data_IF_223662703261
#
_entry.id   IF_223662703261
#
_cell.length_a   1.000
_cell.length_b   1.000
_cell.length_c   1.000
_cell.angle_alpha   90.00
_cell.angle_beta   90.00
_cell.angle_gamma   90.00
#
_symmetry.space_group_name_H-M   'P 1'
#
loop_
_entity.id
_entity.type
_entity.pdbx_description
1 polymer ?
#
# COMPACT_ATOMS: atom_id res chain seq x y z
N UNK A 1 -40.98 -14.56 -2.65
CA UNK A 1 -39.43 -13.52 -2.65
C UNK A 1 -38.56 -14.70 -3.20
N UNK A 2 -38.11 -13.81 -3.98
CA UNK A 2 -36.49 -14.77 -4.52
C UNK A 2 -34.98 -13.72 -4.16
N UNK A 3 -33.94 -14.13 -3.25
CA UNK A 3 -32.70 -13.74 -2.76
C UNK A 3 -32.02 -13.25 -3.98
N UNK A 4 -31.67 -12.41 -4.45
CA UNK A 4 -30.73 -11.86 -5.35
C UNK A 4 -29.42 -11.70 -5.44
N UNK A 5 -29.45 -11.20 -4.15
CA UNK A 5 -27.85 -10.82 -3.37
C UNK A 5 -28.28 -10.79 -2.04
N UNK A 6 -26.87 -11.24 -1.13
CA UNK A 6 -26.86 -11.24 0.18
C UNK A 6 -25.00 -10.29 0.67
N UNK A 7 -25.33 -9.45 1.32
CA UNK A 7 -23.90 -9.41 2.07
C UNK A 7 -23.85 -8.75 3.68
N UNK A 8 -22.94 -8.96 4.12
CA UNK A 8 -22.82 -8.78 5.54
C UNK A 8 -21.53 -8.28 5.55
N UNK A 9 -21.73 -7.13 6.62
CA UNK A 9 -20.48 -6.23 6.91
C UNK A 9 -20.64 -5.62 8.81
N UNK A 10 -19.38 -6.55 9.30
CA UNK A 10 -19.24 -5.98 10.85
C UNK A 10 -18.43 -4.98 10.73
N UNK A 11 -19.33 -3.61 11.01
CA UNK A 11 -18.73 -2.08 11.22
C UNK A 11 -18.92 -2.05 13.04
N UNK A 12 -17.85 -1.97 13.73
CA UNK A 12 -17.01 -1.65 14.76
C UNK A 12 -18.07 -2.84 15.73
N UNK A 13 -19.03 -2.51 16.56
CA UNK A 13 -20.49 -3.56 17.14
C UNK A 13 -21.62 -3.64 16.60
N UNK A 14 -21.11 -2.86 15.83
CA UNK A 14 -22.97 -3.22 14.46
C UNK A 14 -22.69 -4.18 13.46
N UNK A 15 -23.55 -4.92 13.46
CA UNK A 15 -23.46 -6.18 12.56
C UNK A 15 -24.69 -5.55 11.49
N UNK A 16 -24.58 -5.12 10.03
CA UNK A 16 -25.35 -5.07 8.57
C UNK A 16 -25.18 -5.98 7.78
N UNK A 17 -26.56 -6.17 7.67
CA UNK A 17 -27.29 -7.57 6.83
C UNK A 17 -27.85 -6.45 5.71
N UNK A 18 -27.21 -6.95 4.27
CA UNK A 18 -27.96 -6.13 3.19
C UNK A 18 -28.46 -7.35 2.54
N UNK A 19 -30.17 -6.97 1.67
CA UNK A 19 -30.21 -8.48 1.30
C UNK A 19 -31.07 -7.52 -0.16
N UNK A 20 -30.96 -8.21 -0.83
CA UNK A 20 -31.45 -7.80 -2.44
C UNK A 20 -32.42 -8.99 -2.65
N UNK A 21 -33.63 -8.52 -2.91
CA UNK A 21 -34.73 -9.53 -2.77
C UNK A 21 -35.52 -9.01 -4.11
N UNK A 22 -36.28 -9.83 -4.87
CA UNK A 22 -37.14 -9.69 -5.85
C UNK A 22 -38.50 -9.91 -5.37
N UNK A 23 -39.57 -9.21 -5.35
CA UNK A 23 -40.80 -10.03 -4.96
C UNK A 23 -42.16 -8.99 -6.29
N UNK A 24 -42.46 -10.26 -6.07
CA UNK A 24 -43.74 -9.64 -6.80
C UNK A 24 -45.33 -8.71 -6.32
N UNK A 25 -45.40 -7.76 -7.11
CA UNK A 25 -46.44 -6.43 -6.53
C UNK A 25 -47.48 -6.60 -5.84
N UNK A 26 -48.09 -7.91 -5.97
CA UNK A 26 -48.80 -8.25 -5.54
C UNK A 26 -48.46 -8.76 -4.14
N UNK A 27 -47.48 -9.14 -3.95
CA UNK A 27 -46.96 -9.50 -2.78
C UNK A 27 -46.26 -8.68 -1.86
N UNK A 28 -45.72 -7.25 -2.49
CA UNK A 28 -44.77 -6.83 -2.17
C UNK A 28 -45.13 -5.82 -0.59
N UNK A 29 -46.18 -5.77 -0.42
CA UNK A 29 -46.73 -4.98 0.93
C UNK A 29 -46.86 -6.11 2.61
N UNK A 30 -47.62 -7.06 1.53
CA UNK A 30 -47.31 -8.64 2.77
C UNK A 30 -45.84 -8.92 3.30
N UNK A 31 -44.92 -8.84 2.38
CA UNK A 31 -43.91 -9.53 2.63
C UNK A 31 -43.40 -8.04 3.31
N UNK A 32 -43.30 -7.02 3.24
CA UNK A 32 -42.60 -6.18 3.89
C UNK A 32 -43.40 -5.49 5.37
N UNK A 33 -44.83 -6.27 5.61
CA UNK A 33 -45.15 -6.27 6.83
C UNK A 33 -44.67 -7.24 7.58
N UNK A 34 -44.48 -8.49 7.39
CA UNK A 34 -44.27 -9.82 8.30
C UNK A 34 -42.34 -9.69 8.29
N UNK A 35 -41.52 -8.84 7.43
CA UNK A 35 -40.27 -8.81 7.75
C UNK A 35 -40.19 -7.34 8.77
N UNK A 36 -41.04 -6.49 9.15
CA UNK A 36 -41.32 -5.21 9.92
C UNK A 36 -41.83 -6.22 11.79
N UNK A 37 -42.78 -6.84 11.22
CA UNK A 37 -42.72 -7.63 12.48
C UNK A 37 -41.99 -8.62 13.20
N UNK A 38 -41.36 -9.34 12.12
CA UNK A 38 -39.96 -10.40 12.74
C UNK A 38 -38.84 -9.35 13.28
N UNK A 39 -38.53 -8.68 12.27
CA UNK A 39 -37.39 -7.49 12.71
C UNK A 39 -37.80 -6.96 14.45
N UNK A 40 -39.18 -6.54 14.44
CA UNK A 40 -39.58 -6.32 16.10
C UNK A 40 -39.28 -7.13 16.73
N UNK A 41 -39.78 -8.34 16.65
CA UNK A 41 -39.56 -9.47 17.44
C UNK A 41 -38.25 -9.71 18.18
N UNK A 42 -37.20 -9.87 17.30
CA UNK A 42 -35.42 -9.66 16.79
C UNK A 42 -35.47 -8.36 17.38
N UNK A 43 -35.62 -7.45 17.91
CA UNK A 43 -34.86 -6.49 17.97
C UNK A 43 -34.12 -5.52 17.60
N UNK A 44 -34.27 -5.93 16.05
CA UNK A 44 -33.34 -5.74 14.70
C UNK A 44 -33.98 -4.50 14.02
N UNK A 45 -33.39 -3.16 13.71
CA UNK A 45 -33.81 -2.16 13.05
C UNK A 45 -33.70 -2.92 11.61
N UNK A 46 -34.73 -2.65 11.06
CA UNK A 46 -34.52 -3.11 9.33
C UNK A 46 -34.85 -1.59 8.57
N UNK A 47 -34.52 -1.23 7.46
CA UNK A 47 -34.96 -0.32 6.60
C UNK A 47 -35.13 -0.69 4.84
N UNK A 48 -36.00 -0.41 4.13
CA UNK A 48 -36.03 -0.94 2.65
C UNK A 48 -35.58 0.17 2.12
N UNK A 49 -35.00 -0.04 1.05
CA UNK A 49 -34.98 0.82 -0.39
C UNK A 49 -35.52 0.52 -1.65
N UNK A 50 -36.05 0.75 -2.43
CA UNK A 50 -36.44 0.11 -3.78
C UNK A 50 -35.33 0.47 -4.23
N UNK A 51 -35.14 -0.81 -5.62
CA UNK A 51 -34.43 -0.54 -6.45
C UNK A 51 -35.34 -1.24 -7.54
N UNK A 52 -34.97 -0.37 -8.63
CA UNK A 52 -35.37 -0.15 -10.10
C UNK A 52 -34.29 -1.58 -11.18
N UNK A 53 -35.35 -1.94 -11.83
CA UNK A 53 -34.29 -2.80 -12.84
C UNK A 53 -33.11 -2.08 -13.46
N UNK A 54 -33.35 -0.91 -13.96
CA UNK A 54 -32.06 0.08 -14.73
C UNK A 54 -30.77 -0.03 -13.56
N UNK A 55 -31.29 0.34 -12.53
CA UNK A 55 -30.22 0.40 -11.49
C UNK A 55 -29.50 -0.99 -11.06
N UNK A 56 -30.41 -1.85 -11.34
CA UNK A 56 -29.74 -3.01 -10.81
C UNK A 56 -29.24 -3.66 -11.82
N UNK A 57 -29.88 -3.79 -13.48
CA UNK A 57 -29.06 -3.90 -14.53
C UNK A 57 -27.61 -3.43 -14.75
N UNK A 58 -27.36 -1.81 -13.89
CA UNK A 58 -26.36 -1.24 -14.20
C UNK A 58 -25.15 -2.09 -12.99
N UNK A 59 -25.84 -1.86 -11.84
CA UNK A 59 -25.10 -2.88 -11.17
C UNK A 59 -24.48 -4.06 -11.24
N UNK A 60 -25.22 -5.09 -12.30
CA UNK A 60 -24.96 -6.12 -12.86
C UNK A 60 -23.56 -5.92 -13.90
N UNK A 61 -24.22 -4.42 -14.66
CA UNK A 61 -22.85 -4.70 -15.86
C UNK A 61 -21.64 -3.92 -15.12
N UNK A 62 -21.63 -3.72 -13.89
CA UNK A 62 -20.41 -3.40 -13.14
C UNK A 62 -19.28 -4.12 -12.75
N UNK A 63 -19.93 -5.32 -13.18
CA UNK A 63 -19.49 -6.70 -12.27
C UNK A 63 -17.67 -6.83 -13.77
N UNK A 64 -17.14 -7.91 -13.36
CA UNK A 64 -16.41 -7.69 -14.05
C UNK A 64 -15.56 -6.65 -14.58
N UNK A 65 -15.48 -5.45 -14.17
CA UNK A 65 -15.05 -4.36 -14.18
C UNK A 65 -13.16 -4.64 -13.54
N UNK A 66 -12.54 -3.89 -13.80
CA UNK A 66 -11.01 -3.65 -13.10
C UNK A 66 -11.28 -3.52 -11.78
N UNK A 67 -10.30 -3.62 -10.84
CA UNK A 67 -10.09 -3.62 -9.18
C UNK A 67 -8.51 -3.00 -8.87
N UNK A 68 -8.59 -2.25 -7.99
CA UNK A 68 -7.58 -1.39 -7.68
C UNK A 68 -7.50 -1.67 -6.44
N UNK A 69 -6.73 -1.62 -5.27
CA UNK A 69 -6.07 -1.10 -4.17
C UNK A 69 -5.39 -0.17 -3.92
N UNK A 70 -5.88 1.18 -3.84
CA UNK A 70 -5.45 2.15 -2.99
C UNK A 70 -5.03 2.41 -1.58
N UNK A 71 -3.43 1.61 -1.19
CA UNK A 71 -3.25 1.89 0.29
C UNK A 71 -3.13 3.28 0.69
N UNK A 72 -3.57 3.76 1.66
CA UNK A 72 -3.00 4.75 2.67
C UNK A 72 -2.05 4.41 3.65
N UNK A 73 -1.12 5.42 3.89
CA UNK A 73 -0.08 5.29 4.83
C UNK A 73 0.36 6.62 5.45
N UNK A 74 -0.04 6.96 7.18
CA UNK A 74 0.53 7.85 7.24
C UNK A 74 1.03 7.71 9.09
N UNK A 75 1.64 9.12 10.02
CA UNK A 75 1.38 9.11 11.33
C UNK A 75 -0.03 8.64 11.77
N UNK A 76 -0.67 9.90 10.95
CA UNK A 76 -2.69 9.87 11.28
C UNK A 76 -3.28 10.28 10.44
N UNK A 77 -4.25 9.59 10.32
CA UNK A 77 -5.36 9.85 9.39
C UNK A 77 -6.24 11.05 9.72
N UNK A 78 -6.44 11.78 9.10
CA UNK A 78 -7.41 12.86 8.97
C UNK A 78 -8.61 12.75 8.17
N UNK A 79 -9.52 13.68 8.57
CA UNK A 79 -10.87 13.90 7.72
C UNK A 79 -10.78 14.45 6.39
N UNK A 80 -9.96 15.61 6.57
CA UNK A 80 -9.03 16.07 5.40
C UNK A 80 -8.45 15.29 4.16
N UNK A 81 -7.86 14.47 4.82
CA UNK A 81 -6.83 13.63 4.17
C UNK A 81 -7.59 12.42 3.03
N UNK A 82 -8.51 12.07 3.73
CA UNK A 82 -9.89 10.71 3.60
C UNK A 82 -10.36 11.76 2.52
N UNK A 83 -11.30 12.75 2.55
CA UNK A 83 -11.69 13.59 1.56
C UNK A 83 -10.84 13.77 0.59
N UNK A 84 -9.43 14.13 0.35
CA UNK A 84 -8.67 14.93 -0.84
C UNK A 84 -8.38 13.48 -1.55
N UNK A 85 -8.11 12.20 -1.02
CA UNK A 85 -7.80 10.94 -1.45
C UNK A 85 -8.94 10.63 -2.27
N UNK A 86 -10.39 10.51 -1.60
CA UNK A 86 -11.60 10.15 -2.22
C UNK A 86 -11.80 11.19 -3.65
N UNK A 87 -11.73 12.40 -3.51
CA UNK A 87 -11.84 13.38 -4.08
C UNK A 87 -11.31 13.48 -5.63
N UNK A 88 -9.60 12.81 -5.51
CA UNK A 88 -9.23 12.36 -6.60
C UNK A 88 -9.57 11.03 -7.20
N UNK A 89 -9.76 10.09 -6.26
CA UNK A 89 -10.70 8.59 -6.81
C UNK A 89 -11.81 8.95 -8.07
N UNK A 90 -12.65 10.02 -7.41
CA UNK A 90 -14.04 10.43 -7.91
C UNK A 90 -13.68 10.77 -9.40
N UNK A 91 -12.98 11.83 -9.37
CA UNK A 91 -12.06 12.62 -10.37
C UNK A 91 -11.78 11.49 -11.41
N UNK A 92 -11.20 10.54 -11.33
CA UNK A 92 -11.01 9.52 -12.26
C UNK A 92 -12.03 8.47 -12.55
N UNK A 93 -13.20 8.59 -12.48
CA UNK A 93 -14.53 7.67 -12.75
C UNK A 93 -14.14 6.25 -11.81
N UNK A 94 -13.51 6.38 -10.79
CA UNK A 94 -13.58 5.08 -9.66
C UNK A 94 -14.36 5.21 -8.48
N UNK A 95 -15.03 3.91 -8.43
CA UNK A 95 -16.08 4.04 -7.18
C UNK A 95 -15.03 3.31 -6.14
N UNK A 96 -15.37 3.68 -5.01
CA UNK A 96 -14.65 2.95 -3.53
C UNK A 96 -15.85 1.98 -3.09
N UNK A 97 -15.39 0.71 -3.59
CA UNK A 97 -16.13 -0.52 -2.62
C UNK A 97 -16.28 -1.02 -1.27
N UNK A 98 -15.29 -0.19 -0.62
CA UNK A 98 -14.84 -0.72 0.30
C UNK A 98 -13.51 0.24 0.78
N UNK A 99 -13.74 0.99 2.51
CA UNK A 99 -12.87 0.81 3.09
C UNK A 99 -12.33 0.73 4.32
N UNK A 100 -11.21 -0.07 4.12
CA UNK A 100 -10.49 -1.13 5.42
C UNK A 100 -9.29 -0.71 5.95
N UNK A 101 -9.43 -0.33 7.55
CA UNK A 101 -8.32 0.01 8.38
C UNK A 101 -7.89 -1.19 8.46
N UNK A 102 -6.19 -1.15 8.12
CA UNK A 102 -5.25 -2.36 8.37
C UNK A 102 -4.85 -2.35 9.48
N UNK A 103 -4.38 -1.69 9.92
CA UNK A 103 -3.36 -1.28 11.65
C UNK A 103 -4.76 -1.30 12.63
N UNK A 104 -4.11 -2.23 13.64
CA UNK A 104 -4.66 -2.04 15.04
C UNK A 104 -5.39 -0.68 15.77
N UNK A 105 -6.89 -1.05 16.14
CA UNK A 105 -7.10 -0.08 16.65
C UNK A 105 -6.43 0.11 18.30
N UNK A 106 -5.89 1.66 18.78
CA UNK A 106 -5.39 1.97 19.53
C UNK A 106 -6.29 2.91 21.08
N UNK A 107 -5.81 2.31 21.87
CA UNK A 107 -6.28 3.10 23.53
C UNK A 107 -6.64 4.55 22.98
N UNK A 108 -7.83 5.48 23.42
CA UNK A 108 -7.71 6.70 23.22
C UNK A 108 -6.96 7.28 24.97
N UNK A 109 -7.04 6.26 25.68
CA UNK A 109 -6.53 6.78 26.95
C UNK A 109 -5.08 6.58 26.96
N UNK A 110 -4.44 5.82 26.46
CA UNK A 110 -3.12 5.63 25.89
C UNK A 110 -2.26 6.65 25.43
N UNK A 111 -1.88 7.28 25.53
CA UNK A 111 -0.50 8.57 24.34
C UNK A 111 -0.10 7.36 23.84
N UNK A 112 0.34 6.91 22.83
CA UNK A 112 1.44 6.36 22.19
C UNK A 112 2.37 7.63 20.99
N UNK A 113 3.31 7.59 20.91
CA UNK A 113 4.09 8.95 20.46
C UNK A 113 4.02 8.35 18.80
N UNK A 114 3.94 7.14 18.72
CA UNK A 114 3.78 6.31 17.62
C UNK A 114 2.87 5.83 16.89
N UNK A 115 1.93 6.63 16.19
CA UNK A 115 0.65 6.41 15.81
C UNK A 115 0.68 6.57 13.92
N UNK A 116 0.87 4.87 13.75
CA UNK A 116 0.94 4.85 12.41
C UNK A 116 -0.15 3.73 11.97
N UNK A 117 -1.34 4.68 10.94
CA UNK A 117 -2.36 4.26 10.24
C UNK A 117 -2.16 4.28 8.88
N UNK A 118 -2.64 2.78 8.55
CA UNK A 118 -2.94 1.94 7.25
C UNK A 118 -4.12 2.14 6.94
N UNK A 119 -5.36 2.22 5.93
CA UNK A 119 -6.55 2.29 5.42
C UNK A 119 -5.72 1.72 4.10
N UNK A 120 -6.80 1.27 3.88
CA UNK A 120 -6.97 0.30 2.08
C UNK A 120 -8.42 0.78 1.53
N UNK A 121 -8.68 1.15 0.45
CA UNK A 121 -9.46 1.54 -0.51
C UNK A 121 -9.47 0.13 -1.62
N UNK A 122 -10.76 -0.15 -1.88
CA UNK A 122 -11.11 -1.41 -2.41
C UNK A 122 -12.03 -0.07 -3.70
N UNK A 123 -11.13 -0.19 -4.91
CA UNK A 123 -11.70 0.67 -6.28
C UNK A 123 -12.41 -0.28 -7.31
N UNK A 124 -13.28 0.15 -7.71
CA UNK A 124 -14.09 -0.59 -8.95
C UNK A 124 -13.64 0.12 -10.14
N UNK A 125 -13.42 0.07 -10.91
CA UNK A 125 -13.75 0.97 -12.91
C UNK A 125 -12.38 0.82 -13.09
N UNK A 126 -11.81 1.28 -14.56
CA UNK A 126 -10.76 2.09 -15.31
C UNK A 126 -10.55 3.59 -14.90
N UNK A 127 -9.38 4.00 -14.33
CA UNK A 127 -9.49 4.93 -14.36
C UNK A 127 -9.17 6.12 -15.44
N UNK A 128 -9.58 7.22 -15.65
CA UNK A 128 -9.30 7.76 -17.25
C UNK A 128 -8.08 8.10 -17.82
N UNK A 129 -7.19 8.38 -16.95
CA UNK A 129 -6.05 8.36 -16.86
C UNK A 129 -4.82 7.90 -15.54
N UNK A 130 -4.51 7.06 -15.61
CA UNK A 130 -3.76 6.52 -14.58
C UNK A 130 -2.31 7.29 -14.50
N UNK A 131 -1.90 7.74 -15.62
CA UNK A 131 -0.44 8.49 -15.40
C UNK A 131 -1.06 9.74 -13.97
N UNK A 132 -1.72 10.67 -14.83
CA UNK A 132 -2.42 11.83 -13.88
C UNK A 132 -2.94 11.26 -12.59
N UNK A 133 -3.90 10.28 -12.61
CA UNK A 133 -3.97 9.95 -11.11
C UNK A 133 -2.69 9.59 -10.44
N UNK A 134 -1.74 8.98 -10.92
CA UNK A 134 -0.88 8.89 -9.82
C UNK A 134 -0.05 10.33 -9.52
N UNK A 135 0.17 10.87 -10.73
CA UNK A 135 0.57 12.46 -10.36
C UNK A 135 0.18 13.11 -9.11
N UNK A 136 -1.30 13.15 -9.21
CA UNK A 136 -2.51 13.66 -8.55
C UNK A 136 -1.61 12.96 -6.98
N UNK A 137 -2.20 11.50 -6.83
CA UNK A 137 -1.70 11.04 -5.21
C UNK A 137 -0.24 11.27 -4.57
N UNK A 138 0.82 11.67 -5.92
CA UNK A 138 2.65 11.98 -5.39
C UNK A 138 2.36 13.56 -4.73
N UNK A 139 1.44 14.54 -5.55
CA UNK A 139 1.21 15.52 -4.91
C UNK A 139 0.68 15.76 -3.53
N UNK A 140 -0.42 15.44 -3.28
CA UNK A 140 -0.99 14.78 -2.12
C UNK A 140 -0.08 14.13 -0.81
N UNK A 141 0.52 13.21 -1.28
CA UNK A 141 1.95 12.71 -0.82
C UNK A 141 2.72 13.98 0.03
N UNK A 142 3.34 14.60 -0.48
CA UNK A 142 4.17 15.39 -0.67
C UNK A 142 3.46 16.62 0.17
N UNK A 143 2.30 17.29 0.06
CA UNK A 143 1.54 18.38 0.60
C UNK A 143 0.92 17.85 1.99
N UNK A 144 0.65 16.53 2.75
CA UNK A 144 0.05 15.85 3.96
C UNK A 144 0.52 15.19 4.32
N UNK A 145 1.50 15.11 3.61
CA UNK A 145 2.59 14.11 5.26
C UNK A 145 1.72 12.38 4.99
N UNK A 146 1.49 11.57 3.82
CA UNK A 146 1.08 10.47 3.84
C UNK A 146 1.30 9.70 2.43
N UNK A 147 1.89 8.42 2.62
CA UNK A 147 1.99 8.13 1.50
C UNK A 147 1.14 6.80 0.78
N UNK A 148 0.98 6.64 -0.38
CA UNK A 148 0.09 5.85 -1.23
C UNK A 148 0.80 4.68 -2.17
N UNK A 149 -0.26 3.87 -2.35
CA UNK A 149 0.38 2.35 -2.73
C UNK A 149 -0.71 1.76 -3.97
N UNK A 150 -1.12 2.39 -5.11
CA UNK A 150 -1.90 1.81 -5.76
C UNK A 150 -1.69 1.04 -6.77
N UNK A 151 -2.51 -0.32 -6.71
CA UNK A 151 -1.94 -1.63 -7.14
C UNK A 151 -3.08 -2.12 -8.06
N UNK A 152 -3.44 -2.73 -8.97
CA UNK A 152 -4.06 -3.51 -9.42
C UNK A 152 -4.60 -4.76 -8.75
N UNK A 153 -5.49 -5.09 -8.78
CA UNK A 153 -6.14 -6.09 -7.80
C UNK A 153 -6.73 -7.48 -8.73
N UNK A 154 -5.76 -7.96 -9.36
CA UNK A 154 -5.72 -8.87 -9.99
C UNK A 154 -5.18 -10.49 -9.59
N UNK A 155 -5.25 -11.73 -9.98
CA UNK A 155 -5.05 -12.81 -9.30
C UNK A 155 -3.36 -13.05 -8.78
N UNK A 156 -3.15 -12.23 -9.96
CA UNK A 156 -1.36 -12.05 -9.59
C UNK A 156 -0.63 -11.65 -8.48
N UNK A 157 -1.69 -10.58 -7.87
CA UNK A 157 -1.48 -9.73 -6.57
C UNK A 157 -1.61 -11.02 -5.65
N UNK A 158 -2.45 -11.58 -5.49
CA UNK A 158 -1.96 -12.77 -4.28
C UNK A 158 -1.21 -13.56 -4.19
N UNK A 159 -1.09 -14.04 -5.33
CA UNK A 159 -0.07 -15.29 -5.87
C UNK A 159 1.61 -15.17 -5.76
N UNK A 160 1.74 -13.46 -5.54
CA UNK A 160 3.11 -13.51 -5.29
C UNK A 160 3.75 -14.32 -3.81
N UNK A 161 5.02 -14.70 -4.00
CA UNK A 161 5.62 -15.58 -3.20
C UNK A 161 7.23 -14.90 -2.78
N UNK A 162 8.03 -13.91 -3.68
CA UNK A 162 8.86 -13.70 -4.26
C UNK A 162 8.84 -12.10 -3.80
N UNK A 163 9.56 -11.28 -2.88
CA UNK A 163 9.90 -10.54 -2.58
C UNK A 163 11.32 -9.78 -2.42
N UNK A 164 11.49 -9.13 -3.37
CA UNK A 164 12.69 -8.42 -3.87
C UNK A 164 13.21 -7.20 -3.03
N UNK A 165 14.31 -6.89 -2.66
CA UNK A 165 14.77 -5.42 -1.80
C UNK A 165 15.81 -5.34 -2.49
N UNK A 166 15.69 -3.60 -3.16
CA UNK A 166 16.88 -3.23 -3.01
C UNK A 166 17.34 -2.77 -1.87
N UNK A 167 19.06 -2.86 -1.36
CA UNK A 167 19.77 -3.12 -0.35
C UNK A 167 19.80 -1.07 -0.08
N UNK A 168 20.77 -0.90 -0.78
CA UNK A 168 21.19 0.73 -0.64
C UNK A 168 19.87 1.64 -0.44
N UNK A 169 20.51 2.54 0.72
CA UNK A 169 19.25 3.33 1.37
C UNK A 169 17.84 2.90 0.86
N UNK A 170 17.49 1.61 0.87
CA UNK A 170 16.30 0.95 1.42
C UNK A 170 16.05 -0.34 2.47
N UNK A 171 16.90 -1.30 2.32
CA UNK A 171 17.18 -2.06 3.78
C UNK A 171 17.97 -1.23 4.65
N UNK A 172 18.82 -0.70 3.98
CA UNK A 172 20.07 -0.06 4.92
C UNK A 172 19.48 1.80 5.24
N UNK A 173 20.11 2.76 5.53
CA UNK A 173 19.43 4.14 5.42
C UNK A 173 20.75 4.89 4.92
N UNK A 174 21.85 4.03 3.88
CA UNK A 174 23.22 4.92 3.57
C UNK A 174 23.53 4.04 1.97
N UNK A 175 24.18 4.58 1.34
CA UNK A 175 25.00 3.94 0.13
C UNK A 175 26.25 3.46 0.61
N UNK A 176 26.48 2.31 0.27
CA UNK A 176 27.63 1.65 0.77
C UNK A 176 29.28 1.96 0.27
N UNK A 177 28.87 2.25 -1.38
CA UNK A 177 30.06 2.96 -2.14
C UNK A 177 30.31 4.53 -1.21
N UNK A 178 29.50 5.27 -0.44
CA UNK A 178 29.52 6.40 0.22
C UNK A 178 30.61 6.31 1.22
N UNK A 179 29.93 5.57 1.93
CA UNK A 179 30.41 4.92 3.06
C UNK A 179 32.15 4.52 3.03
N UNK A 180 32.39 3.88 1.94
CA UNK A 180 33.76 3.22 1.53
C UNK A 180 34.50 4.60 1.21
N UNK A 181 33.71 5.58 0.40
CA UNK A 181 34.75 6.77 -0.18
C UNK A 181 35.14 7.24 1.00
N UNK A 182 34.41 7.70 2.04
CA UNK A 182 34.34 8.89 3.12
C UNK A 182 35.56 8.20 3.68
N UNK A 183 35.68 6.53 3.96
CA UNK A 183 36.80 5.74 4.56
C UNK A 183 37.94 5.92 4.03
N UNK A 184 38.14 6.46 2.47
CA UNK A 184 39.16 6.64 2.01
C UNK A 184 39.49 7.63 1.71
N UNK A 185 38.76 8.75 2.34
CA UNK A 185 39.11 10.03 1.88
C UNK A 185 38.66 10.72 0.21
N UNK A 186 37.90 10.05 -0.13
CA UNK A 186 37.42 10.06 -1.55
C UNK A 186 36.13 10.76 -1.75
N UNK A 187 35.63 10.95 -0.87
CA UNK A 187 33.61 11.42 -0.70
C UNK A 187 33.45 12.40 -1.76
N UNK A 188 33.87 13.28 -1.91
CA UNK A 188 33.67 14.62 -2.33
C UNK A 188 33.83 14.31 -4.15
N UNK A 189 34.58 13.38 -4.82
CA UNK A 189 34.97 13.01 -5.64
C UNK A 189 33.98 11.46 -6.67
N UNK A 190 33.73 10.81 -5.75
CA UNK A 190 32.52 9.83 -5.46
C UNK A 190 31.27 10.62 -5.84
N UNK A 191 30.88 11.83 -5.19
CA UNK A 191 30.07 12.49 -5.39
C UNK A 191 29.69 13.06 -6.72
N UNK A 192 30.96 14.07 -6.47
CA UNK A 192 30.87 14.23 -8.27
C UNK A 192 30.31 13.46 -9.11
N UNK A 193 30.78 11.97 -9.22
CA UNK A 193 30.69 10.81 -10.27
C UNK A 193 29.41 10.88 -10.18
N UNK A 194 28.66 10.46 -9.04
CA UNK A 194 27.24 10.27 -8.83
C UNK A 194 26.63 11.40 -9.53
N UNK A 195 26.71 12.45 -9.18
CA UNK A 195 25.80 13.80 -9.85
C UNK A 195 25.79 13.38 -11.47
N UNK A 196 27.27 13.24 -12.32
CA UNK A 196 27.27 13.43 -13.34
C UNK A 196 26.74 11.66 -13.84
N UNK A 197 26.48 10.76 -13.42
CA UNK A 197 25.80 9.92 -13.67
C UNK A 197 24.08 10.38 -13.87
N UNK A 198 23.73 11.23 -12.46
CA UNK A 198 22.21 11.42 -12.53
C UNK A 198 21.82 12.62 -13.30
N UNK A 199 22.84 13.16 -13.52
CA UNK A 199 22.95 14.07 -15.20
C UNK A 199 22.76 13.38 -16.80
N UNK A 200 22.70 11.90 -16.38
CA UNK A 200 22.63 11.09 -17.37
C UNK A 200 23.99 10.99 -18.45
N UNK A 201 24.96 11.97 -18.06
CA UNK A 201 26.44 12.26 -18.59
C UNK A 201 26.97 10.94 -18.70
N UNK A 202 27.03 9.87 -17.70
CA UNK A 202 28.21 9.01 -18.11
C UNK A 202 26.84 7.66 -17.26
N UNK A 203 26.75 6.21 -18.07
CA UNK A 203 25.79 5.46 -17.71
C UNK A 203 25.99 4.51 -15.98
N UNK A 204 25.24 4.00 -16.17
CA UNK A 204 25.38 3.51 -14.65
C UNK A 204 26.68 2.90 -14.33
N UNK A 205 27.08 1.84 -15.23
CA UNK A 205 28.45 0.78 -15.42
C UNK A 205 29.73 1.91 -15.41
N UNK A 206 29.86 2.59 -16.07
CA UNK A 206 30.96 3.83 -16.29
C UNK A 206 31.33 4.33 -14.98
N UNK A 207 30.15 4.96 -13.89
CA UNK A 207 29.89 5.71 -13.01
C UNK A 207 30.42 4.70 -12.17
N UNK A 208 29.99 3.54 -12.23
CA UNK A 208 30.24 2.28 -11.25
C UNK A 208 32.01 2.33 -11.11
N UNK A 209 32.14 1.61 -11.97
CA UNK A 209 34.28 1.73 -12.65
C UNK A 209 34.60 3.22 -11.77
N UNK A 210 34.27 4.06 -12.22
CA UNK A 210 34.76 5.46 -12.43
C UNK A 210 34.98 5.30 -10.24
N UNK A 211 34.09 5.27 -9.81
CA UNK A 211 33.75 5.46 -8.26
C UNK A 211 34.64 4.23 -7.67
N UNK A 212 34.28 2.78 -8.03
CA UNK A 212 35.12 2.05 -7.39
C UNK A 212 36.75 1.94 -7.69
N UNK A 213 37.28 2.32 -8.76
CA UNK A 213 38.70 2.67 -9.11
C UNK A 213 39.11 3.89 -7.92
N UNK A 214 38.42 4.82 -7.14
CA UNK A 214 38.71 5.65 -6.10
C UNK A 214 39.76 4.88 -4.94
N UNK A 215 38.71 4.30 -5.07
CA UNK A 215 38.11 3.02 -3.70
C UNK A 215 40.15 2.44 -3.57
N UNK A 216 40.96 2.52 -4.70
CA UNK A 216 42.45 1.44 -4.77
C UNK A 216 43.38 2.24 -3.62
N UNK A 217 43.51 0.74 -2.98
CA UNK A 217 44.52 0.95 -1.75
C UNK A 217 43.96 0.90 -0.49
N UNK A 218 42.67 1.14 -0.30
CA UNK A 218 41.83 1.22 0.89
C UNK A 218 41.68 -0.89 1.52
N UNK A 219 42.09 -0.77 3.04
CA UNK A 219 42.25 -2.04 3.36
C UNK A 219 41.14 -2.89 3.32
N UNK A 220 41.15 -3.79 3.18
CA UNK A 220 39.62 -4.67 3.17
C UNK A 220 39.46 -5.02 4.64
N UNK A 221 39.57 -4.81 5.44
CA UNK A 221 38.97 -4.51 6.51
C UNK A 221 38.04 -3.49 7.49
N UNK A 222 37.99 -2.37 6.29
CA UNK A 222 37.15 -1.55 6.26
C UNK A 222 35.51 -1.75 6.38
N UNK A 223 35.74 -3.18 5.19
CA UNK A 223 34.31 -3.23 4.47
C UNK A 223 33.94 -3.94 5.71
N UNK A 224 34.18 -4.73 6.79
CA UNK A 224 33.78 -5.13 8.10
C UNK A 224 33.27 -3.77 8.65
N UNK A 225 34.33 -2.98 9.33
CA UNK A 225 34.09 -2.48 10.25
C UNK A 225 32.37 -1.59 9.57
N UNK A 226 32.23 -1.20 8.39
CA UNK A 226 31.22 -0.65 7.62
C UNK A 226 30.31 -2.12 8.23
N UNK A 227 29.85 -2.69 7.29
CA UNK A 227 28.92 -4.17 7.74
C UNK A 227 28.65 -3.94 9.03
N UNK A 228 29.40 -4.10 10.20
CA UNK A 228 28.93 -4.27 11.26
C UNK A 228 28.24 -3.17 12.23
N UNK A 229 28.67 -1.94 11.49
CA UNK A 229 27.62 -0.33 11.65
C UNK A 229 26.58 0.27 10.86
N UNK A 230 26.01 -0.84 9.87
CA UNK A 230 25.65 -0.42 8.78
C UNK A 230 24.00 0.35 9.42
N UNK A 231 23.64 1.18 9.30
CA UNK A 231 22.20 1.44 9.32
C UNK A 231 21.22 1.13 8.86
N UNK A 232 20.35 0.32 9.32
CA UNK A 232 18.89 -1.12 8.87
C UNK A 232 18.29 0.24 8.91
N UNK A 233 17.23 -0.03 8.20
CA UNK A 233 15.86 1.37 8.53
C UNK A 233 14.68 0.50 9.08
N UNK A 234 14.44 1.45 10.11
CA UNK A 234 13.57 0.88 11.02
C UNK A 234 12.19 0.45 10.38
N UNK A 235 12.64 -1.10 11.18
CA UNK A 235 11.42 -1.73 10.79
C UNK A 235 11.62 -2.72 10.32
N UNK A 236 12.85 -3.15 9.39
CA UNK A 236 12.91 -4.09 8.38
C UNK A 236 13.15 -5.18 8.48
N UNK A 237 14.13 -5.55 9.95
CA UNK A 237 13.96 -7.17 11.04
C UNK A 237 12.45 -7.44 11.18
N UNK A 238 11.26 -6.56 11.70
CA UNK A 238 10.26 -6.96 11.73
C UNK A 238 9.68 -7.05 10.68
N UNK A 239 9.64 -6.51 9.33
CA UNK A 239 9.09 -7.02 7.91
C UNK A 239 9.71 -8.00 7.99
N UNK A 240 10.96 -8.32 7.71
CA UNK A 240 11.39 -9.33 7.45
C UNK A 240 10.84 -10.86 8.05
N UNK A 241 10.85 -10.59 9.43
CA UNK A 241 10.26 -11.50 9.91
C UNK A 241 8.91 -12.07 9.98
N UNK A 242 7.96 -11.27 9.49
CA UNK A 242 6.51 -11.20 9.28
C UNK A 242 6.58 -11.54 7.98
N UNK A 243 7.20 -11.17 6.66
CA UNK A 243 7.09 -11.57 5.40
C UNK A 243 7.69 -13.18 5.34
N UNK A 244 8.61 -13.54 6.37
CA UNK A 244 9.07 -14.83 6.26
C UNK A 244 7.79 -16.20 6.85
N UNK A 245 7.06 -15.21 7.91
CA UNK A 245 6.11 -16.41 8.57
C UNK A 245 5.01 -16.63 7.83
N UNK A 246 4.80 -15.64 6.80
CA UNK A 246 3.78 -15.48 5.82
C UNK A 246 3.94 -16.23 4.51
N UNK A 247 5.32 -17.14 4.65
CA UNK A 247 6.00 -18.13 3.61
C UNK A 247 6.15 -17.48 2.24
N UNK A 248 6.70 -15.97 2.29
CA UNK A 248 7.53 -15.18 1.32
C UNK A 248 8.84 -15.78 1.17
N UNK A 249 9.40 -16.17 0.00
CA UNK A 249 10.71 -16.16 0.12
C UNK A 249 11.25 -14.32 0.23
N UNK A 250 12.74 -13.90 0.35
CA UNK A 250 12.86 -12.96 0.33
C UNK A 250 14.03 -12.96 -0.23
N UNK A 251 14.62 -11.80 -1.07
CA UNK A 251 15.63 -11.63 -1.91
C UNK A 251 16.33 -10.31 -2.18
N UNK A 252 17.82 -9.53 -1.75
CA UNK A 252 18.31 -8.43 -1.99
C UNK A 252 18.88 -8.51 -3.36
N UNK A 253 18.75 -8.15 -3.99
CA UNK A 253 18.76 -7.18 -5.59
C UNK A 253 19.86 -5.87 -5.09
N UNK A 254 20.34 -5.77 -5.35
CA UNK A 254 21.85 -4.76 -5.80
C UNK A 254 22.53 -4.07 -6.68
N UNK A 255 22.82 -3.21 -7.03
CA UNK A 255 23.87 -3.12 -7.89
C UNK A 255 25.23 -2.96 -7.37
N UNK A 256 24.96 -2.68 -5.89
CA UNK A 256 26.24 -2.40 -5.25
C UNK A 256 27.26 -3.46 -4.96
N UNK A 257 28.18 -3.80 -3.70
CA UNK A 257 29.24 -4.70 -2.80
C UNK A 257 28.04 -6.41 -2.23
N UNK A 258 28.32 -7.21 -3.45
CA UNK A 258 27.92 -8.65 -2.56
C UNK A 258 28.28 -8.82 -1.13
N UNK A 259 29.41 -8.41 -0.59
CA UNK A 259 30.04 -8.76 0.51
C UNK A 259 28.83 -7.69 2.28
N UNK A 260 28.29 -6.51 1.39
CA UNK A 260 27.32 -6.13 2.84
C UNK A 260 25.86 -6.64 2.17
N UNK A 261 25.89 -7.14 1.24
CA UNK A 261 24.60 -7.96 0.61
C UNK A 261 24.64 -9.30 1.58
N UNK A 262 25.90 -10.12 1.38
CA UNK A 262 26.05 -11.45 2.24
C UNK A 262 25.82 -10.91 4.09
N UNK A 263 26.55 -10.07 4.70
CA UNK A 263 26.08 -9.41 5.59
C UNK A 263 24.92 -9.59 6.10
N UNK A 264 24.34 -8.51 5.33
CA UNK A 264 22.76 -8.28 5.87
C UNK A 264 21.92 -9.52 5.55
N UNK A 265 22.30 -10.62 4.72
CA UNK A 265 21.61 -11.86 4.74
C UNK A 265 21.62 -12.87 5.82
N UNK A 266 22.24 -12.48 6.90
CA UNK A 266 22.40 -13.35 8.52
C UNK A 266 21.58 -13.40 9.11
#
# INVERSE_FOLDING_TARGET
AQILDIGQADIHSTLSLGILIRIDELHSGQVMKELLFKASELNVNIGFAPVTDDEYEDWVGRQGKNRYILTVIGRTLSAGQIAAVSKVIASQGLNIDSILRLTGRKSIKKHSASVRACIEFSLRGTPYDHSQMQSELMLLSSQMQIDFSLQKDDMYRRMRRLICFDMDSTLIQTECIDELAVRAGVGDQVKAITERAMRGEIDFKESFKERVALLKGLDVSVMQDIAENLPVTEGADRLMSVLKRCGYKIAILSGGFTYFGEHLRK
#
